data_IF_637896216630
#
_entry.id   IF_637896216630
#
_cell.length_a   1.000
_cell.length_b   1.000
_cell.length_c   1.000
_cell.angle_alpha   90.00
_cell.angle_beta   90.00
_cell.angle_gamma   90.00
#
_symmetry.space_group_name_H-M   'P 1'
#
loop_
_entity.id
_entity.type
_entity.pdbx_description
1 polymer ?
#
# COMPACT_ATOMS: atom_id res chain seq x y z
N UNK A 1 20.55 -15.00 -22.55
CA UNK A 1 21.57 -14.06 -23.24
C UNK A 1 21.35 -12.45 -22.48
N UNK A 2 22.68 -12.28 -22.43
CA UNK A 2 22.75 -11.42 -21.12
C UNK A 2 23.54 -10.03 -22.57
N UNK A 3 22.44 -8.33 -21.93
CA UNK A 3 23.37 -7.33 -22.06
C UNK A 3 23.67 -6.85 -21.01
N UNK A 4 25.02 -6.35 -20.85
CA UNK A 4 26.02 -6.09 -20.02
C UNK A 4 25.96 -4.28 -20.68
N UNK A 5 25.70 -3.19 -19.98
CA UNK A 5 25.80 -1.54 -20.23
C UNK A 5 27.14 -1.54 -19.45
N UNK A 6 28.06 -1.33 -20.00
CA UNK A 6 29.15 -0.13 -19.18
C UNK A 6 28.89 1.34 -18.74
N UNK A 7 29.37 1.24 -17.46
CA UNK A 7 29.42 2.27 -16.62
C UNK A 7 29.99 3.78 -17.45
N UNK A 8 28.90 5.14 -17.48
CA UNK A 8 28.61 5.95 -18.38
C UNK A 8 28.64 6.23 -19.92
N UNK A 9 27.93 4.79 -19.93
CA UNK A 9 26.74 4.75 -21.16
C UNK A 9 25.67 5.34 -21.24
N UNK A 10 25.24 6.06 -22.38
CA UNK A 10 23.78 6.55 -22.80
C UNK A 10 23.42 5.37 -23.48
N UNK A 11 22.11 5.01 -23.38
CA UNK A 11 21.31 4.00 -24.21
C UNK A 11 20.37 5.26 -24.35
N UNK A 12 20.16 5.14 -25.68
CA UNK A 12 18.77 5.80 -25.99
C UNK A 12 17.70 5.08 -27.22
N UNK A 13 16.38 5.19 -26.72
CA UNK A 13 15.17 5.02 -27.13
C UNK A 13 14.64 5.68 -28.10
N UNK A 14 14.48 5.38 -29.48
CA UNK A 14 13.76 6.32 -30.10
C UNK A 14 12.06 5.98 -29.70
N UNK A 15 11.39 6.95 -30.19
CA UNK A 15 10.05 6.89 -30.11
C UNK A 15 9.17 5.72 -29.74
N UNK A 16 8.44 5.78 -29.07
CA UNK A 16 7.59 4.77 -29.09
C UNK A 16 8.03 3.35 -28.68
N UNK A 17 9.47 3.17 -28.54
CA UNK A 17 10.58 2.48 -28.61
C UNK A 17 10.74 1.86 -26.74
N UNK A 18 10.43 0.81 -26.42
CA UNK A 18 11.10 -0.14 -24.84
C UNK A 18 12.58 -0.81 -25.77
N UNK A 19 13.06 -0.91 -24.61
CA UNK A 19 14.49 -2.03 -24.84
C UNK A 19 13.55 -3.22 -23.94
N UNK A 20 13.33 -3.87 -24.12
CA UNK A 20 12.53 -5.16 -24.08
C UNK A 20 13.94 -6.31 -23.84
N UNK A 21 13.82 -6.79 -22.37
CA UNK A 21 14.36 -7.90 -21.71
C UNK A 21 13.81 -9.18 -21.26
N UNK A 22 14.34 -10.02 -22.34
CA UNK A 22 13.70 -11.46 -22.50
C UNK A 22 14.78 -12.32 -21.52
N UNK A 23 15.87 -11.97 -21.93
CA UNK A 23 16.83 -12.59 -20.99
C UNK A 23 17.81 -11.56 -19.60
N UNK A 24 18.64 -11.34 -19.86
CA UNK A 24 19.75 -10.35 -18.58
C UNK A 24 19.81 -8.81 -19.19
N UNK A 25 19.63 -8.11 -18.02
CA UNK A 25 20.07 -6.85 -18.29
C UNK A 25 21.19 -6.18 -17.02
N UNK A 26 22.29 -6.48 -16.95
CA UNK A 26 23.32 -5.73 -16.32
C UNK A 26 23.54 -4.07 -16.68
N UNK A 27 23.17 -3.65 -15.31
CA UNK A 27 23.98 -2.12 -15.45
C UNK A 27 24.58 -1.75 -14.62
N UNK A 28 25.51 -1.97 -14.20
CA UNK A 28 26.40 -1.50 -13.39
C UNK A 28 26.96 -0.63 -13.03
N UNK A 29 26.52 0.85 -12.96
CA UNK A 29 27.29 2.23 -12.78
C UNK A 29 28.25 2.75 -11.12
N UNK A 30 28.48 3.69 -11.31
CA UNK A 30 29.09 3.89 -10.06
C UNK A 30 28.62 5.33 -9.83
N UNK A 31 28.90 5.86 -8.72
CA UNK A 31 28.51 7.42 -8.28
C UNK A 31 29.09 8.53 -9.35
N UNK A 32 30.08 8.19 -9.66
CA UNK A 32 30.74 9.19 -10.47
C UNK A 32 30.66 9.18 -12.16
N UNK A 33 30.33 7.70 -12.20
CA UNK A 33 29.98 7.06 -13.80
C UNK A 33 28.45 6.30 -13.73
N UNK A 34 27.62 7.53 -13.84
CA UNK A 34 26.32 6.43 -13.48
C UNK A 34 25.71 6.39 -15.29
N UNK A 35 25.20 5.48 -15.34
CA UNK A 35 24.35 4.77 -16.70
C UNK A 35 23.19 5.33 -17.03
N UNK A 36 22.48 5.91 -18.00
CA UNK A 36 21.69 6.65 -18.49
C UNK A 36 20.91 6.01 -19.43
N UNK A 37 19.68 5.82 -19.14
CA UNK A 37 18.66 4.99 -20.58
C UNK A 37 17.46 6.33 -20.51
N UNK A 38 17.78 6.88 -21.68
CA UNK A 38 16.66 7.76 -22.21
C UNK A 38 16.18 8.01 -23.06
N UNK A 39 15.15 8.79 -23.83
CA UNK A 39 15.15 9.01 -25.44
C UNK A 39 15.79 9.74 -26.20
N UNK A 40 15.81 9.14 -27.19
CA UNK A 40 16.97 10.01 -28.45
C UNK A 40 16.65 11.28 -28.51
N UNK A 41 15.03 11.81 -28.45
CA UNK A 41 15.13 13.57 -28.22
C UNK A 41 15.69 14.44 -27.17
N UNK A 42 15.42 13.38 -25.37
CA UNK A 42 15.86 13.90 -24.40
C UNK A 42 15.29 15.02 -24.18
N UNK A 43 14.01 15.33 -24.57
CA UNK A 43 13.28 16.92 -24.07
C UNK A 43 12.35 17.15 -23.02
N UNK A 44 11.48 15.52 -22.77
CA UNK A 44 10.88 15.59 -22.01
C UNK A 44 9.90 14.22 -21.95
N UNK A 45 8.87 13.93 -21.22
CA UNK A 45 7.85 12.79 -20.81
C UNK A 45 7.83 11.50 -21.85
N UNK A 46 7.71 10.89 -21.74
CA UNK A 46 6.86 9.86 -22.78
C UNK A 46 7.52 9.55 -24.09
N UNK A 47 8.61 9.73 -24.52
CA UNK A 47 9.35 9.97 -25.39
C UNK A 47 9.97 8.90 -26.42
N UNK A 48 10.12 7.89 -25.26
CA UNK A 48 10.24 6.41 -25.15
C UNK A 48 9.22 5.45 -24.50
N UNK A 49 9.34 4.14 -24.74
CA UNK A 49 8.84 3.29 -23.58
C UNK A 49 8.96 2.69 -22.38
N UNK A 50 10.10 2.91 -22.39
CA UNK A 50 11.14 2.54 -21.02
C UNK A 50 11.90 0.92 -21.21
N UNK A 51 12.43 0.60 -19.95
CA UNK A 51 12.67 -0.62 -19.86
C UNK A 51 11.97 -1.83 -19.58
N UNK A 52 11.27 -2.88 -20.09
CA UNK A 52 10.32 -4.19 -20.09
C UNK A 52 11.27 -5.07 -19.67
N UNK A 53 10.74 -5.86 -18.79
CA UNK A 53 11.66 -7.09 -18.53
C UNK A 53 9.99 -8.04 -18.65
N UNK A 54 10.04 -8.41 -19.37
CA UNK A 54 8.71 -9.62 -19.76
C UNK A 54 9.58 -11.11 -19.90
N UNK A 55 9.35 -11.57 -18.89
CA UNK A 55 10.00 -12.72 -18.04
C UNK A 55 11.12 -13.02 -17.96
N UNK A 56 12.27 -11.48 -18.52
CA UNK A 56 13.65 -11.21 -18.35
C UNK A 56 13.78 -11.04 -16.78
N UNK A 57 15.30 -11.01 -16.61
CA UNK A 57 16.14 -10.04 -15.28
C UNK A 57 16.43 -9.44 -15.67
N UNK A 58 16.67 -8.39 -14.98
CA UNK A 58 18.22 -7.49 -14.16
C UNK A 58 18.78 -6.79 -13.24
N UNK A 59 19.37 -6.51 -13.69
CA UNK A 59 20.49 -5.87 -12.03
C UNK A 59 20.53 -4.03 -12.68
N UNK A 60 20.25 -3.43 -11.92
CA UNK A 60 20.22 -1.48 -12.20
C UNK A 60 20.84 -0.86 -10.86
N UNK A 61 22.30 -0.50 -11.14
CA UNK A 61 23.06 -0.01 -10.21
C UNK A 61 23.75 1.23 -10.94
N UNK A 62 22.95 2.20 -9.88
CA UNK A 62 23.47 3.92 -10.21
C UNK A 62 23.17 3.94 -11.86
N UNK A 63 22.10 4.04 -12.25
CA UNK A 63 21.24 4.16 -13.37
C UNK A 63 20.18 5.18 -13.15
N UNK A 64 20.08 6.32 -14.16
CA UNK A 64 19.04 6.81 -14.34
C UNK A 64 18.02 6.66 -15.48
N UNK A 65 16.76 6.24 -15.22
CA UNK A 65 16.25 5.92 -16.25
C UNK A 65 15.23 7.52 -16.62
N UNK A 66 14.95 7.75 -17.28
CA UNK A 66 14.32 9.20 -17.39
C UNK A 66 13.79 9.31 -18.73
N UNK A 67 12.53 10.23 -18.76
CA UNK A 67 11.56 10.62 -20.21
C UNK A 67 10.81 9.16 -20.84
N UNK A 68 11.14 8.32 -20.13
CA UNK A 68 10.02 6.98 -20.82
C UNK A 68 8.68 7.49 -20.16
N UNK A 69 7.64 6.39 -20.38
CA UNK A 69 6.24 6.22 -20.20
C UNK A 69 5.44 6.25 -21.43
N UNK A 70 5.85 5.82 -22.39
CA UNK A 70 5.05 5.58 -23.67
C UNK A 70 4.70 4.10 -23.69
N UNK A 71 3.73 3.65 -24.25
CA UNK A 71 3.28 2.67 -24.00
C UNK A 71 4.25 1.28 -25.01
N UNK A 72 4.36 -0.06 -23.89
CA UNK A 72 4.84 -1.26 -24.49
C UNK A 72 4.23 -2.28 -24.32
N UNK A 73 4.73 -3.52 -25.30
CA UNK A 73 3.51 -4.68 -24.84
C UNK A 73 3.40 -5.10 -23.59
N UNK A 74 4.51 -5.19 -22.93
CA UNK A 74 4.62 -5.74 -21.52
C UNK A 74 4.04 -4.66 -20.42
N UNK A 75 3.60 -3.52 -20.08
CA UNK A 75 2.67 -2.43 -19.20
C UNK A 75 1.28 -3.17 -19.92
N UNK A 76 1.43 -2.82 -21.26
CA UNK A 76 -0.25 -2.84 -21.62
C UNK A 76 -0.67 -4.39 -21.71
N UNK A 77 0.09 -5.59 -21.21
CA UNK A 77 -0.58 -7.14 -20.69
C UNK A 77 -1.21 -6.71 -19.52
N UNK A 78 -0.46 -6.28 -18.46
CA UNK A 78 -0.42 -6.55 -17.24
C UNK A 78 -2.06 -6.27 -17.15
N UNK A 79 -2.71 -5.16 -17.41
CA UNK A 79 -4.22 -4.99 -17.06
C UNK A 79 -4.51 -4.95 -18.39
N UNK A 80 -4.26 -5.66 -19.47
CA UNK A 80 -4.97 -5.79 -20.93
C UNK A 80 -5.25 -4.31 -21.28
N UNK A 81 -4.92 -3.50 -21.16
CA UNK A 81 -5.25 -1.80 -21.31
C UNK A 81 -3.90 -1.06 -21.94
N UNK A 82 -4.00 -0.20 -22.67
CA UNK A 82 -2.96 0.69 -23.23
C UNK A 82 -2.63 1.93 -22.55
N UNK A 83 -3.43 2.44 -21.39
CA UNK A 83 -3.83 3.75 -20.22
C UNK A 83 -2.36 3.42 -19.78
N UNK A 84 -1.75 2.01 -19.53
CA UNK A 84 -1.16 2.38 -18.19
C UNK A 84 0.45 2.71 -18.40
N UNK A 85 1.17 3.44 -18.39
CA UNK A 85 2.33 3.30 -18.87
C UNK A 85 3.57 3.52 -17.85
N UNK A 86 4.47 2.77 -18.17
CA UNK A 86 5.52 2.66 -17.15
C UNK A 86 7.30 3.30 -17.68
N UNK A 87 7.82 3.98 -16.79
CA UNK A 87 9.36 4.05 -17.14
C UNK A 87 10.00 2.63 -17.03
N UNK A 88 9.84 1.83 -15.91
CA UNK A 88 10.28 0.24 -16.24
C UNK A 88 8.81 -0.42 -15.62
N UNK A 89 8.96 -1.36 -16.55
CA UNK A 89 7.96 -2.35 -16.27
C UNK A 89 8.72 -3.90 -16.09
N UNK A 90 8.36 -4.95 -15.11
CA UNK A 90 8.64 -6.09 -14.41
C UNK A 90 7.93 -6.84 -14.35
N UNK A 91 7.47 -7.92 -15.53
CA UNK A 91 6.50 -8.80 -15.50
C UNK A 91 7.28 -10.34 -15.40
N UNK A 92 6.63 -11.09 -14.62
CA UNK A 92 7.48 -12.73 -14.50
C UNK A 92 9.12 -12.91 -14.45
N UNK A 93 9.63 -11.78 -13.84
CA UNK A 93 10.91 -11.42 -13.93
C UNK A 93 11.37 -10.83 -12.66
N UNK A 94 12.91 -10.49 -12.53
CA UNK A 94 13.53 -9.95 -11.05
C UNK A 94 14.27 -9.27 -11.53
N UNK A 95 14.31 -8.29 -11.03
CA UNK A 95 14.43 -6.90 -11.04
C UNK A 95 15.40 -6.12 -9.58
N UNK A 96 17.00 -6.43 -9.53
CA UNK A 96 17.40 -5.56 -7.93
C UNK A 96 17.70 -4.00 -8.91
N UNK A 97 17.35 -3.19 -7.98
CA UNK A 97 17.35 -1.81 -8.24
C UNK A 97 17.97 -1.10 -6.66
N UNK A 98 19.47 -0.48 -7.43
CA UNK A 98 20.36 0.08 -6.59
C UNK A 98 20.60 1.06 -6.46
N UNK A 99 21.02 2.48 -6.19
CA UNK A 99 21.21 3.86 -5.86
C UNK A 99 20.78 4.12 -7.29
N UNK A 100 19.77 3.91 -7.89
CA UNK A 100 19.16 4.54 -8.82
C UNK A 100 18.14 5.73 -8.96
N UNK A 101 17.80 5.60 -10.23
CA UNK A 101 16.97 7.57 -10.32
C UNK A 101 16.08 6.90 -11.28
N UNK A 102 14.72 7.16 -10.98
CA UNK A 102 13.59 6.34 -11.96
C UNK A 102 12.93 7.78 -11.79
N UNK A 103 12.64 8.42 -13.03
CA UNK A 103 12.21 10.30 -13.30
C UNK A 103 11.98 10.29 -14.71
N UNK A 104 10.87 12.14 -14.27
CA UNK A 104 10.05 12.19 -15.75
C UNK A 104 9.35 11.56 -16.40
N UNK A 105 8.39 10.63 -16.14
CA UNK A 105 7.67 9.76 -16.50
C UNK A 105 6.55 10.37 -17.28
N UNK A 106 6.14 11.08 -17.42
CA UNK A 106 4.87 12.18 -18.11
C UNK A 106 4.50 11.43 -19.29
N UNK A 107 2.89 11.46 -19.31
CA UNK A 107 2.47 11.67 -20.36
C UNK A 107 0.34 11.72 -20.12
N UNK A 108 -0.29 11.85 -21.28
CA UNK A 108 -1.60 11.86 -21.04
C UNK A 108 -2.05 10.56 -20.94
N UNK A 109 -1.63 9.64 -19.92
CA UNK A 109 -2.06 8.86 -19.79
C UNK A 109 -1.71 8.61 -18.05
N UNK A 110 -1.73 7.34 -17.71
CA UNK A 110 -1.49 6.76 -16.29
C UNK A 110 -0.36 6.36 -16.07
N UNK A 111 0.45 7.16 -15.69
CA UNK A 111 2.04 7.67 -15.52
C UNK A 111 2.66 6.61 -14.78
N UNK A 112 3.70 5.57 -14.36
CA UNK A 112 4.36 5.21 -13.40
C UNK A 112 5.97 5.33 -13.59
N UNK A 113 6.77 5.56 -12.07
CA UNK A 113 7.60 4.83 -12.22
C UNK A 113 8.38 3.78 -12.34
N UNK A 114 7.46 2.99 -11.77
CA UNK A 114 7.86 1.09 -12.11
C UNK A 114 6.19 0.49 -11.60
N UNK A 115 6.15 -0.44 -12.71
CA UNK A 115 5.08 -1.32 -12.73
C UNK A 115 5.45 -2.81 -12.19
N UNK A 116 5.11 -3.53 -11.48
CA UNK A 116 5.59 -4.57 -10.94
C UNK A 116 4.26 -5.49 -10.98
N UNK A 117 4.63 -7.24 -11.68
CA UNK A 117 3.46 -7.71 -12.28
C UNK A 117 4.30 -9.42 -12.00
N UNK A 118 3.79 -10.00 -11.30
CA UNK A 118 3.73 -11.53 -11.08
C UNK A 118 5.30 -11.74 -10.71
N UNK A 119 6.25 -10.77 -10.24
CA UNK A 119 7.74 -10.74 -10.35
C UNK A 119 8.36 -10.51 -8.70
N UNK A 120 9.91 -10.43 -9.05
CA UNK A 120 10.37 -10.11 -7.99
C UNK A 120 11.65 -9.24 -7.71
N UNK A 121 11.05 -8.02 -7.21
CA UNK A 121 12.01 -6.69 -7.30
C UNK A 121 12.82 -6.37 -6.16
N UNK A 122 13.83 -5.90 -6.02
CA UNK A 122 14.28 -5.22 -4.66
C UNK A 122 14.96 -4.51 -4.82
N UNK A 123 14.48 -3.21 -3.82
CA UNK A 123 14.91 -1.91 -4.00
C UNK A 123 15.69 -1.48 -2.96
N UNK A 124 17.00 -0.90 -3.74
CA UNK A 124 17.73 -0.23 -2.01
C UNK A 124 18.17 1.29 -3.51
N UNK A 125 18.03 2.49 -1.67
CA UNK A 125 18.81 3.41 -1.80
C UNK A 125 18.29 4.38 -3.40
N UNK A 126 17.16 4.13 -4.01
CA UNK A 126 16.38 4.64 -5.22
C UNK A 126 15.58 5.83 -5.14
N UNK A 127 15.52 6.77 -6.06
CA UNK A 127 14.59 7.46 -6.19
C UNK A 127 14.22 8.10 -7.04
N UNK A 128 12.21 7.98 -6.93
CA UNK A 128 11.25 8.00 -7.70
C UNK A 128 11.00 9.49 -7.87
N UNK A 129 11.22 10.41 -8.80
CA UNK A 129 10.53 11.94 -9.27
C UNK A 129 10.01 12.17 -10.50
N UNK A 130 9.13 13.21 -9.90
CA UNK A 130 8.76 13.64 -11.70
C UNK A 130 7.80 12.27 -12.14
N UNK A 131 7.17 12.06 -11.39
CA UNK A 131 5.84 11.08 -12.26
C UNK A 131 4.85 11.64 -11.86
N UNK A 132 4.56 11.18 -13.27
CA UNK A 132 2.90 12.20 -13.98
C UNK A 132 2.98 13.64 -13.75
N UNK A 133 1.46 13.86 -14.30
CA UNK A 133 1.37 15.44 -14.61
C UNK A 133 -0.08 15.67 -13.80
N UNK A 134 -0.34 15.44 -12.45
CA UNK A 134 -1.46 15.61 -11.61
C UNK A 134 -2.70 14.49 -11.63
N UNK A 135 -2.06 14.08 -12.35
CA UNK A 135 -3.68 12.96 -13.03
C UNK A 135 -4.17 11.92 -11.51
N UNK A 136 -5.03 11.67 -11.51
CA UNK A 136 -5.62 10.78 -10.40
C UNK A 136 -5.29 9.26 -10.35
N UNK A 137 -4.75 8.96 -11.49
CA UNK A 137 -3.95 7.59 -11.65
C UNK A 137 -2.67 7.69 -11.50
N UNK A 138 -1.73 8.28 -11.61
CA UNK A 138 -0.16 8.94 -11.48
C UNK A 138 0.24 8.57 -10.39
N UNK A 139 0.98 7.54 -10.30
CA UNK A 139 1.55 7.23 -8.65
C UNK A 139 3.12 6.66 -8.61
N UNK A 140 4.17 6.99 -8.02
CA UNK A 140 5.61 6.42 -8.49
C UNK A 140 5.94 4.86 -8.73
N UNK A 141 5.16 4.41 -8.02
CA UNK A 141 4.69 2.65 -8.33
C UNK A 141 3.91 1.91 -8.03
N UNK A 142 3.45 1.21 -9.00
CA UNK A 142 2.25 0.27 -8.57
C UNK A 142 2.52 -1.03 -8.90
N UNK A 143 1.76 -1.93 -8.19
CA UNK A 143 2.19 -3.30 -7.61
C UNK A 143 1.26 -4.30 -7.99
N UNK A 144 1.10 -5.40 -8.44
CA UNK A 144 0.34 -6.12 -9.07
C UNK A 144 0.71 -7.99 -8.95
N UNK A 145 -0.08 -8.50 -9.17
CA UNK A 145 0.17 -10.16 -9.19
C UNK A 145 0.54 -10.80 -7.96
N UNK A 146 -0.37 -11.81 -7.68
CA UNK A 146 -0.04 -12.40 -6.47
C UNK A 146 1.12 -13.01 -5.54
N UNK A 147 1.76 -13.82 -6.86
CA UNK A 147 3.06 -14.20 -6.76
C UNK A 147 4.27 -12.57 -6.64
N UNK A 148 4.13 -11.88 -6.93
CA UNK A 148 4.83 -10.38 -6.72
C UNK A 148 5.88 -10.57 -5.44
N UNK A 149 6.83 -10.52 -5.23
CA UNK A 149 7.72 -10.26 -4.26
C UNK A 149 8.44 -8.92 -4.30
N UNK A 150 8.00 -7.89 -3.13
CA UNK A 150 8.69 -6.69 -3.75
C UNK A 150 9.44 -6.13 -1.62
N UNK A 151 10.69 -6.00 -2.39
CA UNK A 151 11.64 -5.67 -0.71
C UNK A 151 11.98 -4.46 -1.42
N UNK A 152 11.97 -3.34 -0.79
CA UNK A 152 12.09 -1.92 -0.71
C UNK A 152 12.89 -1.60 0.87
N UNK A 153 14.09 -1.30 0.53
CA UNK A 153 15.04 -0.24 1.67
C UNK A 153 15.35 1.24 1.36
N UNK A 154 15.63 2.15 2.23
CA UNK A 154 15.86 3.36 2.02
C UNK A 154 15.49 4.29 0.91
N UNK A 155 14.42 3.99 -0.01
CA UNK A 155 14.37 4.63 -1.10
C UNK A 155 13.38 5.73 -1.04
N UNK A 156 13.56 7.21 -1.80
CA UNK A 156 13.20 7.98 -1.78
C UNK A 156 11.83 8.28 -2.62
N UNK A 157 10.37 8.74 -2.21
CA UNK A 157 9.53 9.02 -3.04
C UNK A 157 9.18 11.15 -3.29
N UNK A 158 9.68 11.42 -3.98
CA UNK A 158 9.72 13.08 -4.27
C UNK A 158 9.04 13.66 -5.38
N UNK A 159 8.03 14.55 -4.88
CA UNK A 159 7.65 15.32 -6.30
C UNK A 159 7.15 14.49 -7.39
N UNK A 160 6.39 13.49 -7.14
CA UNK A 160 5.94 12.64 -7.70
C UNK A 160 4.24 13.21 -7.93
N UNK A 161 2.83 13.31 -9.05
CA UNK A 161 1.99 13.01 -8.68
C UNK A 161 1.16 12.79 -6.93
N UNK A 162 1.86 11.09 -6.71
CA UNK A 162 1.91 10.34 -5.36
C UNK A 162 2.83 9.86 -5.02
N UNK A 163 3.44 10.45 -3.47
CA UNK A 163 4.74 9.83 -3.45
C UNK A 163 4.19 8.50 -2.43
N UNK A 164 3.33 7.53 -3.18
CA UNK A 164 2.83 6.13 -2.69
C UNK A 164 3.63 5.04 -3.84
N UNK A 165 3.27 4.02 -3.49
CA UNK A 165 3.02 2.37 -3.36
C UNK A 165 1.87 2.19 -3.76
N UNK A 166 1.19 1.98 -4.97
CA UNK A 166 0.00 1.53 -5.15
C UNK A 166 -0.07 0.11 -4.71
N UNK A 167 -1.11 -0.99 -4.33
CA UNK A 167 -1.15 -2.41 -4.12
C UNK A 167 -2.74 -2.55 -4.95
N UNK A 168 -2.36 -3.15 -5.67
CA UNK A 168 -3.42 -3.86 -6.31
C UNK A 168 -4.32 -5.06 -5.48
N UNK A 169 -5.95 -5.44 -6.04
CA UNK A 169 -6.01 -6.30 -5.25
C UNK A 169 -5.56 -7.48 -5.59
N UNK A 170 -5.20 -8.27 -4.47
CA UNK A 170 -4.46 -9.21 -4.08
C UNK A 170 -2.99 -9.07 -4.46
N UNK A 171 -2.37 -7.78 -4.76
CA UNK A 171 -0.79 -7.85 -5.22
C UNK A 171 -0.07 -8.40 -3.48
N UNK A 172 0.97 -9.67 -4.21
CA UNK A 172 1.82 -9.96 -2.99
C UNK A 172 0.95 -10.94 -1.87
N UNK A 173 -0.29 -11.31 -2.38
CA UNK A 173 -1.18 -11.97 -0.79
C UNK A 173 -1.08 -13.40 -1.66
N UNK A 174 0.19 -13.86 -2.09
CA UNK A 174 -0.02 -15.30 -2.36
C UNK A 174 1.34 -15.69 -1.30
N UNK A 175 1.87 -15.28 -0.61
CA UNK A 175 2.81 -15.62 0.44
C UNK A 175 2.72 -14.62 1.80
N UNK A 176 3.72 -14.61 2.54
CA UNK A 176 4.02 -14.05 4.02
C UNK A 176 4.89 -13.01 3.25
N UNK A 177 4.05 -11.91 3.80
CA UNK A 177 4.88 -10.05 2.52
C UNK A 177 5.02 -9.22 4.26
N UNK A 178 6.34 -8.72 4.28
CA UNK A 178 6.31 -8.02 4.88
C UNK A 178 6.39 -6.25 3.90
N UNK A 179 5.98 -5.25 4.78
CA UNK A 179 6.11 -3.58 4.01
C UNK A 179 7.16 -2.53 5.08
N UNK A 180 7.82 -2.15 4.72
CA UNK A 180 8.86 -1.27 5.08
C UNK A 180 8.78 -0.06 4.28
N UNK A 181 9.01 1.06 6.08
CA UNK A 181 8.72 2.60 5.71
C UNK A 181 9.72 2.79 4.80
N UNK A 182 9.62 3.96 4.50
CA UNK A 182 10.44 4.47 3.13
C UNK A 182 10.55 5.93 3.41
N UNK A 183 11.63 6.78 3.60
CA UNK A 183 11.82 8.13 3.65
C UNK A 183 11.25 8.65 2.76
N UNK A 184 10.12 9.69 3.37
CA UNK A 184 9.23 10.95 2.43
C UNK A 184 8.27 10.32 2.27
N UNK A 185 8.12 8.80 1.71
CA UNK A 185 6.58 8.28 0.94
C UNK A 185 5.45 8.54 1.73
N UNK A 186 4.52 8.91 1.47
CA UNK A 186 3.53 8.86 2.13
C UNK A 186 2.97 7.81 2.59
N UNK A 187 2.77 6.57 1.74
CA UNK A 187 2.49 5.08 2.08
C UNK A 187 2.25 3.83 0.92
N UNK A 188 1.71 2.90 1.62
CA UNK A 188 0.96 2.24 0.40
C UNK A 188 -0.61 2.59 0.63
N UNK A 189 -0.84 2.90 -0.67
CA UNK A 189 -2.44 2.87 -0.41
C UNK A 189 -3.12 1.39 -1.34
N UNK A 190 -4.18 1.20 -1.19
CA UNK A 190 -5.07 0.44 -1.44
C UNK A 190 -6.65 0.91 -2.41
N UNK A 191 -6.94 0.57 -3.46
CA UNK A 191 -8.10 1.25 -4.51
C UNK A 191 -9.50 0.13 -4.29
N UNK A 192 -8.85 -0.82 -3.65
CA UNK A 192 -10.05 -1.57 -3.74
C UNK A 192 -9.71 -2.58 -2.08
N UNK A 193 -10.80 -3.00 -1.51
CA UNK A 193 -10.75 -3.71 -0.75
C UNK A 193 -9.17 -5.15 -1.03
N UNK A 194 -8.69 -4.94 0.35
CA UNK A 194 -6.93 -5.20 0.27
C UNK A 194 -7.23 -6.73 0.87
N UNK A 195 -7.29 -7.85 0.58
CA UNK A 195 -7.59 -9.05 1.09
C UNK A 195 -6.53 -9.88 1.77
N UNK A 196 -6.01 -10.06 2.92
CA UNK A 196 -5.09 -10.98 3.21
C UNK A 196 -5.43 -12.50 3.36
N UNK A 197 -5.34 -13.15 2.89
CA UNK A 197 -6.18 -14.68 2.76
C UNK A 197 -5.60 -15.62 3.67
N UNK A 198 -6.54 -16.08 4.38
CA UNK A 198 -5.99 -17.38 5.32
C UNK A 198 -5.11 -17.84 5.65
N UNK A 199 -4.19 -18.36 4.60
CA UNK A 199 -3.11 -18.83 4.79
C UNK A 199 -1.84 -17.96 4.79
N UNK A 200 -1.95 -16.17 4.75
CA UNK A 200 -0.95 -15.36 4.74
C UNK A 200 -0.72 -14.32 5.67
N UNK A 201 0.45 -14.09 5.89
CA UNK A 201 0.76 -12.77 6.79
C UNK A 201 1.30 -12.03 6.49
N UNK A 202 0.64 -10.72 6.70
CA UNK A 202 0.91 -9.65 6.49
C UNK A 202 1.95 -8.57 7.34
N UNK A 203 2.86 -8.67 7.33
CA UNK A 203 3.59 -7.68 8.54
C UNK A 203 4.08 -6.23 8.17
N UNK A 204 4.05 -5.10 9.17
CA UNK A 204 4.24 -4.17 8.52
C UNK A 204 5.23 -3.74 9.64
N UNK A 205 6.30 -3.23 9.29
CA UNK A 205 7.53 -2.74 9.97
C UNK A 205 7.27 -1.51 10.74
N UNK A 206 7.96 -0.98 11.89
CA UNK A 206 7.71 0.43 12.47
C UNK A 206 7.64 1.64 11.39
N UNK A 207 6.66 2.37 11.87
CA UNK A 207 6.30 3.43 10.44
C UNK A 207 5.49 3.90 8.95
N UNK A 208 5.69 2.05 9.23
CA UNK A 208 4.57 2.19 7.97
C UNK A 208 3.52 2.67 7.57
N UNK A 209 2.85 3.34 6.73
CA UNK A 209 1.76 3.88 6.12
C UNK A 209 0.86 2.89 5.72
N UNK A 210 -0.14 2.92 5.81
CA UNK A 210 -1.17 1.87 5.26
C UNK A 210 -2.59 3.18 5.23
N UNK A 211 -2.88 2.88 3.17
CA UNK A 211 -4.00 4.23 3.09
C UNK A 211 -4.76 3.48 2.13
N UNK A 212 -6.17 3.69 3.02
CA UNK A 212 -7.40 2.88 1.89
C UNK A 212 -8.23 4.05 1.06
N UNK A 213 -8.15 3.88 -0.04
CA UNK A 213 -9.38 4.58 -0.48
C UNK A 213 -10.74 4.64 -0.05
N UNK A 214 -11.76 5.39 -0.44
CA UNK A 214 -12.78 5.52 -0.23
C UNK A 214 -13.43 4.34 -0.86
N UNK A 215 -14.56 4.03 0.35
CA UNK A 215 -14.91 2.45 0.41
C UNK A 215 -14.57 1.14 0.28
N UNK A 216 -13.01 1.56 0.68
CA UNK A 216 -12.62 0.22 0.94
C UNK A 216 -11.42 -0.37 2.45
N UNK A 217 -11.56 -1.32 2.71
CA UNK A 217 -11.03 -1.98 3.66
C UNK A 217 -9.52 -2.60 3.70
N UNK A 218 -9.28 -2.57 4.84
CA UNK A 218 -7.76 -3.28 4.47
C UNK A 218 -8.64 -5.11 5.95
N UNK A 219 -8.86 -6.26 5.00
CA UNK A 219 -9.42 -7.60 5.16
C UNK A 219 -8.84 -8.61 5.65
N UNK A 220 -8.64 -8.95 6.73
CA UNK A 220 -7.87 -10.08 7.11
C UNK A 220 -8.53 -11.40 7.61
N UNK A 221 -8.35 -12.51 6.65
CA UNK A 221 -9.00 -13.70 6.89
C UNK A 221 -7.74 -14.72 7.76
N UNK A 222 -6.12 -14.41 7.39
CA UNK A 222 -4.98 -14.43 7.53
C UNK A 222 -4.58 -14.24 8.88
N UNK A 223 -3.37 -13.45 8.91
CA UNK A 223 -2.75 -12.79 10.28
C UNK A 223 -2.53 -11.17 10.02
N UNK A 224 -2.41 -10.56 10.64
CA UNK A 224 -2.23 -8.69 10.54
C UNK A 224 -1.01 -8.62 11.59
N UNK A 225 0.23 -8.64 11.66
CA UNK A 225 1.31 -8.12 12.55
C UNK A 225 1.63 -7.21 12.11
N UNK A 226 1.49 -5.62 13.15
CA UNK A 226 1.62 -4.25 12.90
C UNK A 226 2.28 -3.90 14.45
N UNK A 227 3.56 -3.92 14.63
CA UNK A 227 4.03 -3.73 15.39
C UNK A 227 4.73 -2.47 15.91
N UNK A 228 4.26 -1.15 15.24
CA UNK A 228 5.08 0.13 15.69
C UNK A 228 6.20 -0.27 16.93
N UNK A 229 6.50 1.38 17.35
CA UNK A 229 7.44 1.71 18.31
C UNK A 229 7.10 3.35 19.03
N UNK A 230 7.14 3.70 19.95
CA UNK A 230 6.80 4.71 20.36
C UNK A 230 6.85 5.85 19.53
N UNK A 231 8.43 5.96 19.18
CA UNK A 231 8.90 6.72 18.28
C UNK A 231 8.88 6.79 16.71
N UNK A 232 8.57 4.96 16.46
CA UNK A 232 8.26 5.55 15.10
C UNK A 232 6.42 4.55 15.15
N UNK A 233 5.76 4.98 15.35
CA UNK A 233 3.78 4.79 15.39
C UNK A 233 3.87 3.71 13.82
N UNK A 234 2.79 2.54 13.62
CA UNK A 234 2.14 2.81 12.11
C UNK A 234 1.46 3.20 12.12
N UNK A 235 0.83 3.73 11.33
CA UNK A 235 -0.37 4.39 10.45
C UNK A 235 -1.39 3.40 9.62
N UNK A 236 -2.66 3.52 10.20
CA UNK A 236 -3.61 3.52 8.98
C UNK A 236 -4.56 4.50 8.77
N UNK A 237 -4.79 5.17 7.36
CA UNK A 237 -5.93 6.03 7.26
C UNK A 237 -6.06 6.12 5.75
N UNK A 238 -7.36 7.19 5.71
CA UNK A 238 -7.79 6.92 3.81
C UNK A 238 -6.74 7.61 2.81
N UNK A 239 -6.69 7.42 1.37
CA UNK A 239 -5.74 8.03 1.16
C UNK A 239 -5.64 9.70 0.59
N UNK A 240 -6.93 10.03 1.00
CA UNK A 240 -7.08 11.72 1.05
C UNK A 240 -6.62 12.00 2.31
N UNK A 241 -6.25 11.55 3.44
CA UNK A 241 -5.90 11.63 4.93
C UNK A 241 -6.16 13.45 5.83
N UNK A 242 -7.56 13.73 5.13
CA UNK A 242 -7.79 14.84 5.27
C UNK A 242 -9.52 15.33 6.46
N UNK A 243 -9.79 14.12 6.67
CA UNK A 243 -10.93 14.39 7.81
C UNK A 243 -11.58 12.78 7.85
N UNK A 244 -12.86 12.65 8.47
CA UNK A 244 -13.48 11.39 9.24
C UNK A 244 -14.17 11.03 7.50
N UNK A 245 -14.51 9.15 8.22
CA UNK A 245 -15.18 8.59 7.27
C UNK A 245 -14.58 8.33 5.95
N UNK A 246 -13.11 8.35 5.35
CA UNK A 246 -12.43 8.78 3.98
C UNK A 246 -12.62 7.34 3.26
N UNK A 247 -12.46 6.08 4.63
CA UNK A 247 -11.92 4.66 4.10
C UNK A 247 -12.90 3.64 5.02
N UNK A 248 -13.07 2.74 4.95
CA UNK A 248 -13.54 1.74 5.40
C UNK A 248 -13.52 1.26 7.12
N UNK A 249 -11.96 1.36 7.09
CA UNK A 249 -11.23 0.51 7.99
C UNK A 249 -10.41 -0.35 7.92
N UNK A 250 -10.21 -1.62 9.78
CA UNK A 250 -9.91 -2.50 9.40
C UNK A 250 -10.86 -3.66 9.96
N UNK A 251 -10.92 -4.69 9.11
CA UNK A 251 -11.33 -5.78 9.24
C UNK A 251 -11.16 -7.30 9.17
N UNK A 252 -11.57 -7.94 10.35
CA UNK A 252 -10.80 -9.49 10.66
C UNK A 252 -11.94 -10.22 10.74
N UNK A 253 -11.63 -11.14 9.21
CA UNK A 253 -13.07 -12.21 9.41
C UNK A 253 -12.42 -13.73 9.50
N UNK A 254 -12.86 -13.99 10.96
CA UNK A 254 -11.71 -15.46 10.95
C UNK A 254 -10.16 -14.86 11.63
N UNK A 255 -9.42 -13.76 10.58
CA UNK A 255 -8.20 -13.87 10.90
C UNK A 255 -7.26 -13.30 12.41
N UNK A 256 -6.36 -13.15 12.49
CA UNK A 256 -5.87 -12.65 14.07
C UNK A 256 -4.95 -11.46 13.25
N UNK A 257 -4.76 -10.68 14.54
CA UNK A 257 -3.95 -9.57 14.65
C UNK A 257 -3.22 -8.88 15.56
N UNK A 258 -2.03 -8.50 15.39
CA UNK A 258 -1.45 -7.34 16.70
C UNK A 258 -1.09 -6.30 15.97
N UNK A 259 -1.67 -5.16 16.61
CA UNK A 259 -1.96 -3.90 16.74
C UNK A 259 -0.79 -3.81 18.00
N UNK A 260 0.59 -2.94 17.55
CA UNK A 260 1.37 -2.17 18.97
C UNK A 260 2.05 -1.17 18.27
N UNK A 261 1.52 0.30 18.87
CA UNK A 261 2.22 1.19 18.92
C UNK A 261 1.71 2.02 17.27
N UNK A 262 -0.05 1.85 17.14
CA UNK A 262 -0.73 1.96 16.25
C UNK A 262 -1.64 3.12 15.74
N UNK A 263 -1.90 4.08 15.01
CA UNK A 263 -2.80 4.56 14.59
C UNK A 263 -3.83 4.41 13.81
N UNK A 264 -5.03 4.16 14.09
CA UNK A 264 -6.80 4.02 13.05
C UNK A 264 -7.20 5.38 13.40
N UNK A 265 -7.13 6.07 11.94
CA UNK A 265 -7.76 7.50 12.09
C UNK A 265 -8.93 7.25 10.22
N UNK A 266 -9.36 8.14 10.54
CA UNK A 266 -10.23 9.11 9.66
C UNK A 266 -10.92 7.67 8.57
N UNK A 267 -11.06 6.15 9.43
CA UNK A 267 -12.08 5.11 9.16
C UNK A 267 -13.57 5.15 9.47
N UNK A 268 -14.29 4.26 9.41
CA UNK A 268 -15.60 4.16 9.61
C UNK A 268 -16.88 4.31 8.27
N UNK A 269 -15.84 4.04 6.88
CA UNK A 269 -17.33 3.95 6.01
C UNK A 269 -17.70 2.52 6.39
N UNK A 270 -18.88 1.92 5.35
CA UNK A 270 -19.43 1.03 5.46
C UNK A 270 -18.03 -0.55 5.06
N UNK A 271 -18.94 -1.45 5.91
CA UNK A 271 -17.29 -3.11 5.43
C UNK A 271 -18.58 -4.32 5.62
N UNK A 272 -18.04 -5.04 4.99
CA UNK A 272 -18.65 -6.19 4.72
C UNK A 272 -18.89 -7.24 6.19
N UNK A 273 -18.42 -6.79 7.51
CA UNK A 273 -18.77 -7.36 8.85
C UNK A 273 -19.79 -6.83 9.20
N UNK A 274 -19.41 -5.44 9.35
CA UNK A 274 -20.75 -4.62 9.72
C UNK A 274 -21.96 -4.59 9.39
N UNK A 275 -21.81 -4.79 8.05
CA UNK A 275 -23.11 -4.73 7.37
C UNK A 275 -24.18 -5.86 7.34
N UNK A 276 -23.20 -7.11 7.49
CA UNK A 276 -23.75 -8.36 7.94
C UNK A 276 -25.31 -8.30 9.24
N UNK A 277 -24.46 -7.93 10.69
CA UNK A 277 -25.29 -7.76 11.59
C UNK A 277 -26.17 -6.42 11.65
N UNK A 278 -25.56 -5.50 10.77
CA UNK A 278 -26.93 -4.10 10.91
C UNK A 278 -26.34 -3.15 9.73
N UNK A 279 -26.80 -3.95 8.86
CA UNK A 279 -27.15 -3.44 7.33
C UNK A 279 -26.45 -2.13 7.10
N UNK A 280 -26.97 -1.28 7.41
CA UNK A 280 -26.07 0.02 6.54
C UNK A 280 -26.11 1.04 7.41
N UNK A 281 -26.21 0.89 8.95
CA UNK A 281 -26.72 2.05 9.72
C UNK A 281 -25.46 2.01 10.94
N UNK A 282 -24.67 1.28 10.99
CA UNK A 282 -23.57 1.13 12.04
C UNK A 282 -22.51 0.90 11.40
N UNK A 283 -21.24 2.00 12.23
CA UNK A 283 -19.99 1.86 11.32
C UNK A 283 -18.54 1.97 11.88
N UNK A 284 -17.85 1.03 11.90
CA UNK A 284 -16.76 0.64 12.64
C UNK A 284 -15.11 1.11 12.13
N UNK A 285 -14.73 1.59 12.83
CA UNK A 285 -12.95 1.69 12.56
C UNK A 285 -12.37 0.42 12.02
N UNK A 286 -13.05 -0.51 13.45
CA UNK A 286 -12.07 -2.00 13.30
C UNK A 286 -13.33 -2.60 13.25
N UNK A 287 -13.28 -3.52 12.74
CA UNK A 287 -14.45 -4.62 12.51
C UNK A 287 -14.03 -5.94 13.02
N UNK A 288 -14.21 -6.89 13.98
CA UNK A 288 -13.86 -8.43 13.51
C UNK A 288 -15.57 -9.45 14.19
N UNK A 289 -15.10 -10.25 13.27
CA UNK A 289 -16.05 -11.37 13.44
C UNK A 289 -15.38 -12.98 13.43
N UNK A 290 -16.05 -13.82 14.24
CA UNK A 290 -15.56 -15.40 13.81
C UNK A 290 -14.23 -15.62 14.43
N UNK A 291 -13.07 -14.65 14.95
CA UNK A 291 -11.97 -14.67 15.82
C UNK A 291 -11.72 -15.71 16.57
N UNK A 292 -11.86 -17.28 16.40
CA UNK A 292 -11.87 -17.60 17.14
C UNK A 292 -10.65 -18.71 17.65
N UNK A 293 -9.77 -18.96 16.63
CA UNK A 293 -8.76 -19.71 16.47
C UNK A 293 -7.71 -18.65 16.68
N UNK A 294 -7.41 -17.85 17.85
CA UNK A 294 -6.75 -16.70 18.81
C UNK A 294 -7.19 -15.49 18.61
N UNK A 295 -6.53 -14.36 18.43
CA UNK A 295 -7.36 -13.38 19.44
C UNK A 295 -7.09 -11.91 18.07
N UNK A 296 -7.62 -10.64 18.12
CA UNK A 296 -7.25 -9.60 17.65
C UNK A 296 -6.60 -8.91 18.83
N UNK A 297 -5.63 -8.27 18.82
CA UNK A 297 -4.63 -8.06 20.33
C UNK A 297 -3.98 -6.54 19.86
N UNK A 298 -4.94 -5.51 20.25
CA UNK A 298 -4.16 -4.00 20.63
C UNK A 298 -3.30 -3.53 22.02
N UNK A 299 -2.08 -3.04 21.81
CA UNK A 299 -1.39 -2.56 22.70
C UNK A 299 -1.17 -1.17 22.41
N UNK A 300 -1.13 0.05 22.94
CA UNK A 300 -0.90 0.98 22.88
C UNK A 300 -1.65 1.44 21.68
N UNK A 301 -2.40 1.40 20.93
CA UNK A 301 -3.54 1.83 20.03
C UNK A 301 -4.13 3.06 20.04
N UNK A 302 -3.94 3.91 19.33
CA UNK A 302 -5.11 4.71 19.44
C UNK A 302 -5.80 4.62 17.76
N UNK A 303 -7.50 4.65 18.06
CA UNK A 303 -8.62 4.90 17.36
C UNK A 303 -8.86 6.19 17.18
N UNK A 304 -9.05 7.16 16.28
CA UNK A 304 -9.77 8.28 16.51
C UNK A 304 -10.43 8.64 14.97
N UNK A 305 -10.69 9.88 15.11
CA UNK A 305 -11.48 10.52 14.03
C UNK A 305 -12.51 10.15 13.23
N UNK A 306 -13.14 9.07 13.97
CA UNK A 306 -14.02 8.10 12.47
C UNK A 306 -15.49 8.80 13.51
N UNK A 307 -15.69 10.24 13.76
CA UNK A 307 -17.11 10.25 14.40
C UNK A 307 -17.94 11.14 12.69
N UNK A 308 -18.69 10.23 11.88
CA UNK A 308 -19.10 10.69 10.90
C UNK A 308 -21.18 11.07 11.16
N UNK A 309 -21.87 11.30 10.29
CA UNK A 309 -23.03 11.36 10.68
C UNK A 309 -24.11 9.94 11.40
N UNK A 310 -22.99 9.01 10.75
CA UNK A 310 -24.22 7.93 11.24
C UNK A 310 -23.52 7.65 12.72
N UNK A 311 -24.00 6.17 12.93
CA UNK A 311 -23.80 5.61 15.08
C UNK A 311 -22.18 4.86 14.58
N UNK A 312 -21.19 5.55 15.15
CA UNK A 312 -19.64 5.27 15.09
C UNK A 312 -19.25 4.02 16.17
N UNK A 313 -18.70 3.61 15.52
CA UNK A 313 -18.13 2.38 16.56
C UNK A 313 -16.51 2.03 16.33
N UNK A 314 -15.70 2.49 17.64
CA UNK A 314 -14.48 2.61 17.39
C UNK A 314 -13.94 0.77 17.25
N UNK A 315 -14.18 0.17 17.87
CA UNK A 315 -14.19 -1.33 17.64
C UNK A 315 -15.64 -2.06 17.79
N UNK A 316 -15.91 -3.36 16.50
CA UNK A 316 -16.55 -3.96 16.70
C UNK A 316 -16.35 -5.44 17.11
N UNK A 317 -16.84 -6.36 17.92
CA UNK A 317 -16.40 -7.76 18.07
C UNK A 317 -17.79 -8.16 18.31
N UNK A 318 -17.54 -9.36 17.11
CA UNK A 318 -18.59 -10.54 16.83
C UNK A 318 -18.05 -11.91 16.72
N UNK A 319 -18.47 -12.92 18.31
CA UNK A 319 -17.57 -14.17 18.19
C UNK A 319 -16.03 -14.35 17.87
N UNK A 320 -15.41 -12.99 18.79
CA UNK A 320 -14.16 -12.97 18.70
C UNK A 320 -13.68 -12.62 19.69
N UNK A 321 -12.50 -13.50 19.98
CA UNK A 321 -10.89 -12.85 20.72
C UNK A 321 -10.56 -11.40 20.73
N UNK A 322 -10.57 -10.71 21.77
CA UNK A 322 -10.59 -9.40 21.55
C UNK A 322 -9.61 -8.82 22.47
N UNK A 323 -8.83 -8.36 22.76
CA UNK A 323 -7.81 -8.01 24.06
C UNK A 323 -7.35 -6.49 23.42
N UNK A 324 -7.30 -5.82 24.33
CA UNK A 324 -6.82 -4.24 24.36
C UNK A 324 -6.15 -3.51 25.71
N UNK A 325 -4.69 -3.37 25.64
CA UNK A 325 -3.87 -2.54 26.91
C UNK A 325 -3.72 -1.80 26.06
N UNK A 326 -3.76 -0.35 27.05
CA UNK A 326 -3.02 0.94 27.08
C UNK A 326 -3.30 1.55 26.06
N UNK A 327 -4.46 1.39 25.25
CA UNK A 327 -5.43 1.99 23.80
C UNK A 327 -6.00 3.33 24.48
N UNK A 328 -6.48 3.97 23.64
CA UNK A 328 -7.02 5.36 23.77
C UNK A 328 -7.86 5.44 21.81
N UNK A 329 -9.13 5.76 22.85
CA UNK A 329 -9.99 5.98 21.96
C UNK A 329 -10.78 7.18 21.74
N UNK A 330 -10.82 7.91 20.91
CA UNK A 330 -11.13 9.72 20.78
C UNK A 330 -11.67 10.04 19.76
N UNK A 331 -12.55 11.27 19.75
CA UNK A 331 -13.62 11.60 18.13
C UNK A 331 -14.08 10.23 17.90
N UNK A 332 -14.76 9.08 18.35
CA UNK A 332 -15.41 8.14 17.67
C UNK A 332 -16.47 8.32 17.40
N UNK A 333 -17.36 9.31 17.71
CA UNK A 333 -18.43 9.71 17.60
C UNK A 333 -18.88 11.15 17.63
N UNK A 334 -19.90 11.59 17.31
CA UNK A 334 -20.63 13.15 17.43
C UNK A 334 -22.09 13.02 18.33
N UNK A 335 -21.70 12.25 18.81
CA UNK A 335 -23.28 12.03 20.21
C UNK A 335 -24.68 11.42 19.57
N UNK A 336 -24.74 10.66 18.45
CA UNK A 336 -25.90 10.47 17.66
C UNK A 336 -26.12 9.41 18.65
N UNK A 337 -27.52 9.26 18.35
CA UNK A 337 -28.29 7.93 19.20
C UNK A 337 -29.32 7.75 18.20
N UNK A 338 -29.38 7.21 16.88
CA UNK A 338 -30.09 6.24 16.36
C UNK A 338 -30.85 5.00 16.52
N UNK A 339 -29.73 4.06 17.17
CA UNK A 339 -30.14 2.63 17.29
C UNK A 339 -29.78 2.26 18.63
N UNK A 340 -28.24 3.06 18.54
CA UNK A 340 -28.06 2.87 20.05
C UNK A 340 -26.68 4.04 19.89
N UNK A 341 -25.94 4.65 21.19
CA UNK A 341 -25.02 5.12 21.22
C UNK A 341 -23.93 5.46 20.76
N UNK A 342 -23.08 5.94 20.17
CA UNK A 342 -21.55 6.20 19.66
C UNK A 342 -20.52 5.44 20.56
N UNK A 343 -20.33 4.52 20.39
CA UNK A 343 -19.49 3.54 21.48
C UNK A 343 -18.19 3.39 21.03
N UNK A 344 -17.00 3.48 22.04
CA UNK A 344 -15.56 3.01 21.75
C UNK A 344 -15.50 1.05 21.12
N UNK A 345 -16.61 0.74 21.93
CA UNK A 345 -16.82 -0.52 22.06
C UNK A 345 -17.94 -1.11 21.78
N UNK A 346 -18.41 -2.00 20.55
CA UNK A 346 -19.41 -2.95 20.36
C UNK A 346 -19.20 -4.35 20.60
N UNK A 347 -19.54 -5.02 21.62
CA UNK A 347 -19.34 -6.34 21.97
C UNK A 347 -20.88 -7.15 21.49
N UNK A 348 -20.91 -8.09 20.49
CA UNK A 348 -21.90 -8.91 19.99
C UNK A 348 -21.58 -10.51 19.77
N UNK A 349 -22.79 -11.27 20.06
CA UNK A 349 -22.01 -12.92 19.97
C UNK A 349 -21.85 -13.35 21.61
N UNK A 350 -22.04 -14.65 21.70
CA UNK A 350 -22.15 -15.63 22.60
C UNK A 350 -20.85 -15.96 23.46
N UNK A 351 -20.23 -16.23 22.28
CA UNK A 351 -18.79 -16.90 22.30
C UNK A 351 -17.60 -15.77 22.54
N UNK A 352 -18.36 -14.65 22.29
CA UNK A 352 -17.09 -13.31 22.23
C UNK A 352 -16.16 -13.27 24.07
N UNK A 353 -14.98 -13.04 23.48
CA UNK A 353 -14.31 -12.59 25.33
C UNK A 353 -13.48 -11.33 24.85
N UNK A 354 -14.10 -10.11 25.71
CA UNK A 354 -13.15 -9.12 26.15
C UNK A 354 -12.38 -9.24 27.23
N UNK A 355 -10.93 -8.64 26.83
CA UNK A 355 -10.10 -8.60 28.18
C UNK A 355 -9.72 -7.30 27.91
N UNK A 356 -9.75 -6.13 28.71
CA UNK A 356 -9.34 -4.88 28.51
C UNK A 356 -9.25 -4.07 30.06
N UNK A 357 -8.51 -2.85 29.36
CA UNK A 357 -8.21 -2.12 30.79
C UNK A 357 -8.90 -2.06 31.92
N UNK A 358 -8.48 -2.08 33.57
CA UNK A 358 -8.75 -1.81 34.69
C UNK A 358 -9.38 0.09 34.39
N UNK A 359 -10.54 0.38 34.00
CA UNK A 359 -11.00 1.52 34.84
C UNK A 359 -12.19 1.77 34.08
N UNK A 360 -13.48 0.68 33.78
CA UNK A 360 -14.66 0.86 33.45
C UNK A 360 -15.47 2.23 33.22
N UNK A 361 -14.77 3.47 33.63
CA UNK A 361 -14.88 5.05 34.04
C UNK A 361 -15.19 6.06 32.86
N UNK A 362 -15.22 5.11 31.09
CA UNK A 362 -15.70 5.65 29.89
C UNK A 362 -16.88 5.37 29.05
N UNK A 363 -17.81 4.80 29.53
CA UNK A 363 -18.79 4.56 29.04
C UNK A 363 -19.59 5.21 28.73
N UNK A 364 -19.59 6.61 28.33
CA UNK A 364 -20.14 7.89 28.05
C UNK A 364 -18.92 8.82 27.76
N UNK A 365 -18.91 9.20 26.43
CA UNK A 365 -18.13 10.14 25.66
C UNK A 365 -18.41 11.25 26.19
N UNK A 366 -17.99 12.29 26.33
CA UNK A 366 -18.16 14.13 26.36
C UNK A 366 -17.89 14.48 24.87
#
# INVERSE_FOLDING_TARGET
MTLTVESNVTVMGANGKALLVEGYLEALGTATEPITFTSSANTGGAQWAGLAFGGGSGHLRYVTVRYAGDSNVVSASVFNNGYYRSAVTVQDGTLLLENSTLRDTVSDSYDHGLLIDDATVIISDTVFTGIGNGETRDVAMRVNGSDTVLEMHGSTFTGNTRDRVILEPGAMMGHDTTLYAQPVMDGYEFQADFLVPSTVKLTLEPGVTMMGSSGNALLVEGELEALGTPTTPITFTSSTDTGIGQWSGLGFDGGTGHLRYATVRYAGQRNSITDAAFGHWARAAVAMRDVLAGEVRFENVTIRDIAMADQDIGVYVENSNFIAADSLFTAIGNGSTYVFPDTPFYIAGGDSEKRCCADEQYLYGQ
#
